data_IF_616060680679
#
_entry.id   IF_616060680679
#
_cell.length_a   1.000
_cell.length_b   1.000
_cell.length_c   1.000
_cell.angle_alpha   90.00
_cell.angle_beta   90.00
_cell.angle_gamma   90.00
#
_symmetry.space_group_name_H-M   'P 1'
#
loop_
_entity.id
_entity.type
_entity.pdbx_description
1 polymer ?
#
# COMPACT_ATOMS: atom_id res chain seq x y z
N UNK A 1 23.11 17.32 -1.84
CA UNK A 1 22.83 16.26 -2.56
C UNK A 1 21.62 16.17 -3.68
N UNK A 2 21.53 15.70 -4.66
CA UNK A 2 20.87 16.70 -5.70
C UNK A 2 19.50 15.73 -5.77
N UNK A 3 18.98 15.30 -5.04
CA UNK A 3 17.84 15.01 -5.06
C UNK A 3 17.36 14.24 -3.51
N UNK A 4 17.55 15.15 -2.79
CA UNK A 4 16.46 15.58 -1.70
C UNK A 4 15.91 16.15 -1.27
N UNK A 5 14.52 16.10 -0.45
CA UNK A 5 13.63 16.96 -0.14
C UNK A 5 14.12 18.14 0.61
N UNK A 6 13.47 19.35 0.39
CA UNK A 6 13.63 20.47 0.99
C UNK A 6 13.19 20.44 2.68
N UNK A 7 13.22 21.24 3.61
CA UNK A 7 12.58 21.19 4.89
C UNK A 7 11.40 21.60 4.75
N UNK A 8 10.68 22.02 3.90
CA UNK A 8 9.35 22.94 3.97
C UNK A 8 8.59 21.65 3.28
N UNK A 9 9.50 21.31 2.22
CA UNK A 9 8.76 19.85 1.40
C UNK A 9 8.35 18.69 2.34
N UNK A 10 8.74 18.88 3.46
CA UNK A 10 9.02 17.23 4.60
C UNK A 10 7.83 17.95 5.40
N UNK A 11 7.76 19.14 6.33
CA UNK A 11 7.17 19.73 6.92
C UNK A 11 5.25 19.69 6.13
N UNK A 12 5.43 20.10 4.93
CA UNK A 12 4.21 20.14 4.54
C UNK A 12 3.67 18.77 4.19
N UNK A 13 4.41 17.62 3.80
CA UNK A 13 4.00 16.55 3.44
C UNK A 13 3.61 15.68 4.90
N UNK A 14 4.07 15.85 6.43
CA UNK A 14 3.93 15.77 7.29
C UNK A 14 2.27 16.34 7.79
N UNK A 15 2.05 17.33 7.48
CA UNK A 15 1.41 18.01 7.98
C UNK A 15 -0.24 17.59 6.90
N UNK A 16 -0.06 16.88 5.71
CA UNK A 16 -1.37 16.33 5.31
C UNK A 16 -1.99 14.85 5.94
N UNK A 17 -3.10 15.17 5.53
CA UNK A 17 -3.67 14.01 5.84
C UNK A 17 -4.20 12.91 4.66
N UNK A 18 -4.09 13.34 3.84
CA UNK A 18 -4.45 12.17 2.22
C UNK A 18 -3.15 12.09 1.77
N UNK A 19 -2.91 10.77 1.40
CA UNK A 19 -2.04 10.10 0.31
C UNK A 19 -2.83 9.17 -0.40
N UNK A 20 -1.76 9.81 -1.46
CA UNK A 20 -2.30 9.37 -2.99
C UNK A 20 -1.26 8.74 -3.61
N UNK A 21 -1.33 7.29 -4.03
CA UNK A 21 -0.39 6.55 -5.16
C UNK A 21 -1.01 6.09 -5.99
N UNK A 22 -0.36 5.59 -6.96
CA UNK A 22 -0.81 4.94 -8.04
C UNK A 22 0.02 4.60 -8.73
N UNK A 23 -0.05 2.71 -9.07
CA UNK A 23 0.89 2.21 -10.45
C UNK A 23 2.34 2.63 -9.35
N UNK A 24 2.74 2.19 -8.25
CA UNK A 24 3.95 1.88 -7.53
C UNK A 24 4.05 0.86 -7.14
N UNK A 25 3.62 0.02 -7.19
CA UNK A 25 3.82 -1.70 -7.25
C UNK A 25 4.47 -2.41 -8.33
N UNK A 26 5.43 -2.06 -8.11
CA UNK A 26 6.56 -3.16 -9.72
C UNK A 26 7.80 -4.03 -9.45
N UNK A 27 8.33 -3.75 -8.14
CA UNK A 27 9.23 -5.31 -7.72
C UNK A 27 9.08 -5.15 -6.24
N UNK A 28 9.59 -5.84 -5.76
CA UNK A 28 9.50 -6.06 -4.21
C UNK A 28 10.62 -5.04 -4.07
N UNK A 29 11.72 -4.68 -4.07
CA UNK A 29 12.35 -3.86 -3.38
C UNK A 29 11.88 -2.28 -3.40
N UNK A 30 10.71 -1.83 -4.49
CA UNK A 30 10.49 -0.69 -4.92
C UNK A 30 9.19 -0.63 -3.52
N UNK A 31 8.75 -1.92 -3.64
CA UNK A 31 7.63 -1.87 -2.66
C UNK A 31 8.14 -1.70 -1.30
N UNK A 32 9.37 -2.19 -1.09
CA UNK A 32 9.89 -2.06 0.37
C UNK A 32 9.89 -0.70 0.41
N UNK A 33 10.98 -0.24 -0.51
CA UNK A 33 11.17 1.16 0.07
C UNK A 33 10.02 2.19 -0.14
N UNK A 34 8.89 2.06 -1.01
CA UNK A 34 7.66 2.78 -0.48
C UNK A 34 7.13 2.39 0.76
N UNK A 35 6.53 1.14 1.70
CA UNK A 35 6.45 1.33 2.66
C UNK A 35 7.33 1.67 3.46
N UNK A 36 8.55 1.40 3.59
CA UNK A 36 9.11 1.81 4.57
C UNK A 36 9.31 3.54 4.98
N UNK A 37 8.80 4.43 3.24
CA UNK A 37 8.87 5.52 3.18
C UNK A 37 7.50 6.07 4.09
N UNK A 38 6.14 5.37 3.38
CA UNK A 38 5.15 5.28 4.05
C UNK A 38 5.18 5.24 5.82
N UNK A 39 5.66 4.28 5.94
CA UNK A 39 5.69 4.56 7.53
C UNK A 39 6.30 5.49 8.36
N UNK A 40 7.59 6.25 7.82
CA UNK A 40 7.80 7.73 8.51
C UNK A 40 7.15 8.38 8.38
N UNK A 41 6.31 9.00 7.02
CA UNK A 41 5.14 9.66 7.10
C UNK A 41 4.06 9.05 8.20
N UNK A 42 3.39 8.42 8.06
CA UNK A 42 2.11 8.24 8.47
C UNK A 42 2.61 7.81 10.20
N UNK A 43 3.67 7.33 10.42
CA UNK A 43 3.92 7.48 12.28
C UNK A 43 3.85 8.79 12.58
N UNK A 44 4.07 9.62 11.96
CA UNK A 44 4.58 10.88 12.46
C UNK A 44 3.53 12.42 11.80
N UNK A 45 3.40 13.30 12.53
CA UNK A 45 2.36 14.46 12.05
C UNK A 45 0.76 13.66 12.41
N UNK A 46 0.02 14.80 11.37
CA UNK A 46 -1.17 14.39 11.86
C UNK A 46 -1.66 13.05 11.08
N UNK A 47 -2.78 12.29 11.51
CA UNK A 47 -3.52 11.18 11.32
C UNK A 47 -3.41 11.11 9.85
N UNK A 48 -2.77 9.77 8.89
CA UNK A 48 -2.74 10.08 7.61
C UNK A 48 -3.85 9.01 6.88
N UNK A 49 -4.52 8.54 6.01
CA UNK A 49 -5.17 8.04 5.19
C UNK A 49 -4.22 7.80 3.29
N UNK A 50 -3.84 6.52 3.25
CA UNK A 50 -3.48 6.34 2.16
C UNK A 50 -4.65 6.01 0.80
N UNK A 51 -4.78 6.27 -0.10
CA UNK A 51 -5.68 5.76 -1.38
C UNK A 51 -4.42 5.26 -2.54
N UNK A 52 -4.27 4.16 -2.36
CA UNK A 52 -3.52 3.58 -3.59
C UNK A 52 -4.47 3.10 -4.54
N UNK A 53 -4.47 3.20 -5.72
CA UNK A 53 -5.01 2.30 -7.21
C UNK A 53 -3.64 1.52 -7.51
N UNK A 54 -3.72 0.40 -7.55
CA UNK A 54 -3.04 -0.46 -8.51
C UNK A 54 -3.68 -1.75 -9.76
N UNK A 55 -3.38 -1.98 -10.75
CA UNK A 55 -3.24 -2.62 -11.69
C UNK A 55 -2.15 -4.41 -11.38
N UNK A 56 -3.06 -5.33 -11.20
CA UNK A 56 -2.55 -6.64 -11.29
C UNK A 56 -1.70 -6.37 -12.44
N UNK A 57 0.03 -6.99 -12.08
CA UNK A 57 0.69 -7.21 -13.06
C UNK A 57 1.26 -8.69 -12.94
N UNK A 58 0.85 -9.29 -14.15
CA UNK A 58 0.60 -11.21 -14.00
C UNK A 58 2.15 -11.42 -14.85
N UNK A 59 3.08 -11.81 -14.32
CA UNK A 59 4.51 -12.08 -14.66
C UNK A 59 4.94 -13.87 -14.86
N UNK A 60 5.07 -14.21 -15.91
CA UNK A 60 5.27 -15.60 -15.82
C UNK A 60 6.99 -15.18 -15.83
N UNK A 61 7.16 -16.52 -14.39
CA UNK A 61 8.49 -16.70 -13.67
C UNK A 61 8.77 -18.42 -13.73
N UNK A 62 9.82 -17.95 -14.39
CA UNK A 62 10.79 -19.53 -14.85
C UNK A 62 10.82 -20.33 -13.37
N UNK A 63 11.10 -19.72 -11.93
CA UNK A 63 11.55 -20.14 -10.74
C UNK A 63 9.96 -21.15 -10.50
N UNK A 64 8.82 -20.31 -11.00
CA UNK A 64 7.49 -20.92 -10.21
C UNK A 64 6.69 -21.25 -11.37
N UNK A 65 7.25 -21.56 -12.65
CA UNK A 65 6.78 -22.38 -13.67
C UNK A 65 4.90 -21.80 -13.93
N UNK A 66 4.72 -20.67 -13.22
CA UNK A 66 3.45 -20.28 -13.31
C UNK A 66 3.09 -18.69 -13.55
N UNK A 67 1.94 -18.76 -13.88
CA UNK A 67 1.81 -16.64 -14.10
C UNK A 67 1.24 -16.41 -12.43
N UNK A 68 2.00 -15.59 -11.77
CA UNK A 68 1.98 -15.21 -10.43
C UNK A 68 1.96 -13.67 -10.93
N UNK A 69 1.70 -13.14 -9.55
CA UNK A 69 1.59 -11.26 -9.68
C UNK A 69 2.31 -10.95 -8.11
N UNK A 70 3.30 -11.52 -8.56
CA UNK A 70 4.31 -11.53 -7.00
C UNK A 70 4.47 -10.13 -6.66
N UNK A 71 4.79 -8.81 -7.07
CA UNK A 71 4.40 -7.43 -6.60
C UNK A 71 3.31 -7.18 -5.61
N UNK A 72 2.36 -7.97 -6.31
CA UNK A 72 0.83 -7.66 -5.70
C UNK A 72 1.03 -9.11 -4.28
N UNK A 73 1.32 -9.64 -4.57
CA UNK A 73 1.43 -11.26 -3.04
C UNK A 73 2.58 -10.18 -2.24
N UNK A 74 3.58 -9.57 -2.93
CA UNK A 74 4.44 -8.96 -2.02
C UNK A 74 3.58 -7.51 -0.92
N UNK A 75 3.17 -7.13 -1.81
CA UNK A 75 2.26 -5.91 -1.11
C UNK A 75 1.48 -6.22 -0.40
N UNK A 76 0.57 -7.23 -0.51
CA UNK A 76 -0.05 -7.93 0.54
C UNK A 76 0.16 -8.03 1.97
N UNK A 77 1.22 -8.50 1.49
CA UNK A 77 2.17 -8.95 3.17
C UNK A 77 2.36 -7.69 4.30
N UNK A 78 2.16 -6.82 3.82
CA UNK A 78 2.55 -5.75 4.15
C UNK A 78 1.13 -5.02 5.10
N UNK A 79 0.07 -5.77 4.65
CA UNK A 79 -1.51 -5.18 5.24
C UNK A 79 -1.76 -6.17 5.93
N UNK A 80 -2.26 -6.03 7.03
CA UNK A 80 -3.04 -6.87 8.04
C UNK A 80 -4.91 -6.84 7.26
N UNK A 81 -5.16 -7.54 6.99
CA UNK A 81 -6.69 -7.68 6.92
C UNK A 81 -7.66 -7.19 8.01
N UNK A 82 -8.37 -6.33 7.77
CA UNK A 82 -9.28 -6.44 8.80
C UNK A 82 -10.26 -6.94 9.35
N UNK A 83 -10.40 -8.25 8.92
CA UNK A 83 -10.70 -9.16 9.31
C UNK A 83 -10.01 -10.30 10.12
N UNK A 84 -8.98 -10.13 10.09
CA UNK A 84 -7.70 -11.44 11.02
C UNK A 84 -7.94 -11.47 11.78
N UNK A 85 -8.78 -10.61 13.06
CA UNK A 85 -8.77 -10.75 14.44
C UNK A 85 -8.45 -12.02 15.25
N UNK A 86 -7.95 -13.11 14.48
CA UNK A 86 -7.89 -14.39 15.07
C UNK A 86 -6.99 -15.17 15.70
N UNK A 87 -6.36 -15.50 17.23
CA UNK A 87 -5.65 -15.72 18.14
C UNK A 87 -4.76 -16.44 17.61
N UNK A 88 -4.08 -16.50 16.46
CA UNK A 88 -3.51 -17.54 15.91
C UNK A 88 -2.05 -17.43 15.24
N UNK A 89 -1.22 -16.88 15.70
CA UNK A 89 0.26 -17.20 15.26
C UNK A 89 1.20 -16.98 16.15
N UNK A 90 1.48 -17.44 17.45
CA UNK A 90 2.97 -17.26 17.62
C UNK A 90 3.92 -18.35 17.37
N UNK A 91 5.01 -17.62 16.86
CA UNK A 91 5.96 -17.92 15.88
C UNK A 91 5.76 -17.58 14.77
N UNK A 92 6.33 -16.14 14.15
CA UNK A 92 8.20 -16.27 14.32
C UNK A 92 8.15 -14.44 14.37
N UNK A 93 9.32 -14.41 15.13
CA UNK A 93 10.00 -13.06 15.41
C UNK A 93 9.79 -11.85 14.49
N UNK A 94 9.03 -11.90 13.54
CA UNK A 94 8.90 -10.56 12.64
C UNK A 94 7.69 -9.74 12.95
N UNK A 95 8.32 -8.45 13.19
CA UNK A 95 7.11 -6.89 13.73
C UNK A 95 5.85 -7.40 12.58
N UNK A 96 5.21 -7.74 13.70
CA UNK A 96 3.79 -7.46 13.21
C UNK A 96 3.25 -6.58 12.09
N UNK A 97 2.37 -6.65 10.88
CA UNK A 97 2.36 -5.21 9.63
C UNK A 97 1.66 -4.17 10.64
N UNK A 98 2.40 -3.14 10.18
CA UNK A 98 2.27 -1.78 10.58
C UNK A 98 0.68 -1.54 10.13
N UNK A 99 0.43 -1.75 8.62
CA UNK A 99 -0.45 -1.15 7.86
C UNK A 99 -2.18 -2.11 8.16
N UNK A 100 -2.93 -1.66 8.12
CA UNK A 100 -4.18 -1.91 7.74
C UNK A 100 -4.70 -1.73 6.55
N UNK A 101 -5.32 -3.08 6.01
CA UNK A 101 -5.61 -2.08 4.27
C UNK A 101 -7.12 -2.75 3.83
N UNK A 102 -7.95 -1.91 3.53
CA UNK A 102 -9.45 -2.00 3.21
C UNK A 102 -9.31 -2.09 2.09
N UNK A 103 -9.87 -3.06 0.84
CA UNK A 103 -10.26 -2.57 -0.36
C UNK A 103 -11.44 -2.18 -0.83
N UNK A 104 -11.60 -0.76 -1.61
CA UNK A 104 -12.32 -0.57 -1.84
C UNK A 104 -13.15 -1.54 -3.37
N UNK A 105 -14.64 -1.65 -3.27
CA UNK A 105 -15.75 -2.28 -3.57
C UNK A 105 -15.90 -0.95 -4.64
N UNK A 106 -15.02 -1.05 -6.38
CA UNK A 106 -15.26 -0.19 -7.32
C UNK A 106 -16.32 0.06 -7.41
N UNK A 107 -17.43 -0.87 -7.69
CA UNK A 107 -19.17 -0.88 -8.17
C UNK A 107 -19.64 0.63 -6.90
N UNK A 108 -19.49 0.70 -5.94
CA UNK A 108 -19.23 2.47 -5.12
C UNK A 108 -18.64 3.87 -5.66
N UNK A 109 -17.80 3.15 -6.69
CA UNK A 109 -17.15 4.61 -7.40
C UNK A 109 -17.63 5.04 -8.82
N UNK A 110 -17.91 6.44 -8.96
CA UNK A 110 -18.72 6.47 -10.13
C UNK A 110 -17.48 6.71 -11.47
N UNK A 111 -18.00 6.34 -12.78
CA UNK A 111 -16.93 6.47 -13.51
C UNK A 111 -17.21 8.00 -14.11
N UNK A 112 -16.26 8.53 -13.92
CA UNK A 112 -16.58 9.70 -15.11
C UNK A 112 -16.00 9.80 -16.03
N UNK A 113 -14.76 9.05 -16.32
CA UNK A 113 -14.43 8.83 -17.93
C UNK A 113 -14.85 7.93 -18.82
N UNK A 114 -15.94 8.21 -19.77
CA UNK A 114 -16.73 7.47 -20.22
C UNK A 114 -16.02 6.81 -20.95
N UNK A 115 -14.53 7.16 -21.73
CA UNK A 115 -13.96 5.97 -22.59
C UNK A 115 -12.88 4.91 -22.34
N UNK A 116 -12.60 4.74 -20.42
CA UNK A 116 -11.79 4.51 -19.70
C UNK A 116 -12.45 3.31 -18.83
N UNK A 117 -12.87 1.51 -19.53
CA UNK A 117 -13.12 0.33 -18.95
C UNK A 117 -12.00 0.03 -17.58
N UNK A 118 -12.67 -0.50 -16.95
CA UNK A 118 -12.20 -0.21 -15.59
C UNK A 118 -12.05 -1.80 -15.72
N UNK A 119 -10.89 -2.40 -15.71
CA UNK A 119 -9.90 -3.71 -15.99
C UNK A 119 -10.26 -4.51 -14.47
N UNK A 120 -10.85 -5.78 -14.83
CA UNK A 120 -11.14 -6.51 -13.56
C UNK A 120 -9.96 -6.90 -12.41
N UNK A 121 -8.68 -6.45 -13.04
CA UNK A 121 -7.38 -6.38 -12.26
C UNK A 121 -7.39 -5.27 -11.54
N UNK A 122 -8.18 -4.29 -11.68
CA UNK A 122 -8.16 -3.02 -11.09
C UNK A 122 -8.50 -2.67 -9.75
N UNK A 123 -7.71 -2.52 -9.14
CA UNK A 123 -8.23 -2.26 -7.41
C UNK A 123 -7.59 -0.88 -6.50
N UNK A 124 -8.41 -0.44 -5.92
CA UNK A 124 -7.95 1.00 -4.95
C UNK A 124 -8.49 0.42 -3.81
N UNK A 125 -6.98 0.25 -2.79
CA UNK A 125 -7.11 0.48 -1.40
C UNK A 125 -7.05 1.87 -0.75
N UNK A 126 -7.65 1.84 0.25
CA UNK A 126 -7.39 2.68 1.64
C UNK A 126 -7.03 1.95 2.87
N UNK A 127 -5.42 2.53 3.14
CA UNK A 127 -4.90 2.10 3.95
C UNK A 127 -4.10 3.06 5.15
N UNK A 128 -4.15 2.62 6.53
CA UNK A 128 -3.97 3.14 7.50
C UNK A 128 -3.10 2.73 8.14
N UNK A 129 -2.64 3.26 9.16
CA UNK A 129 -1.16 3.13 10.07
C UNK A 129 -1.47 2.84 11.73
N UNK A 130 -1.27 1.65 12.06
CA UNK A 130 -1.85 0.77 13.19
C UNK A 130 -0.45 1.82 14.40
N UNK A 131 -0.93 2.94 14.89
CA UNK A 131 -0.14 3.58 15.83
C UNK A 131 -0.04 2.14 17.17
N UNK A 132 1.24 2.09 17.48
CA UNK A 132 1.19 1.59 19.02
C UNK A 132 0.77 2.36 19.99
N UNK A 133 -0.67 2.55 20.64
CA UNK A 133 -0.95 2.74 22.20
C UNK A 133 0.33 2.57 22.48
N UNK A 134 1.10 4.08 23.26
CA UNK A 134 1.77 3.97 24.20
C UNK A 134 1.12 3.87 25.87
#
# INVERSE_FOLDING_TARGET
MKYSWALSEVEEALGGSLLVAADVIYSDDLTDAFFNMLEKFMSQGSEKVLYLALEKRYNFTLDDFDIVANGYSHFLSYLKHEEDDTENSKLEHESKPHFVGHRIDLANIPQYVLNYERGKDVEIWQIKYCRKEC
#
